data_IF_232323003734
#
_entry.id   IF_232323003734
#
_cell.length_a   1.000
_cell.length_b   1.000
_cell.length_c   1.000
_cell.angle_alpha   90.00
_cell.angle_beta   90.00
_cell.angle_gamma   90.00
#
_symmetry.space_group_name_H-M   'P 1'
#
loop_
_entity.id
_entity.type
_entity.pdbx_description
1 polymer ?
#
# COMPACT_ATOMS: atom_id res chain seq x y z
N UNK A 1 28.30 22.51 -16.46
CA UNK A 1 27.86 23.00 -18.17
C UNK A 1 27.46 21.61 -18.89
N UNK A 2 26.00 21.33 -18.86
CA UNK A 2 25.03 22.58 -19.76
C UNK A 2 23.90 22.84 -18.93
N UNK A 3 23.36 24.31 -18.86
CA UNK A 3 21.71 24.13 -18.61
C UNK A 3 20.84 23.65 -19.22
N UNK A 4 20.00 22.39 -19.20
CA UNK A 4 19.07 22.03 -19.85
C UNK A 4 18.04 22.88 -19.72
N UNK A 5 17.55 23.71 -20.68
CA UNK A 5 16.74 24.13 -20.97
C UNK A 5 15.36 23.28 -20.77
N UNK A 6 14.61 23.27 -19.72
CA UNK A 6 13.45 23.04 -19.50
C UNK A 6 12.62 23.30 -20.57
N UNK A 7 12.48 22.93 -21.77
CA UNK A 7 11.00 22.54 -22.77
C UNK A 7 9.83 22.21 -21.70
N UNK A 8 9.17 23.21 -21.56
CA UNK A 8 8.03 22.84 -20.51
C UNK A 8 6.85 21.58 -21.40
N UNK A 9 7.12 21.52 -22.90
CA UNK A 9 5.93 20.51 -23.56
C UNK A 9 6.96 19.78 -24.22
N UNK A 10 8.14 19.18 -24.17
CA UNK A 10 8.21 17.61 -24.13
C UNK A 10 7.65 16.47 -23.84
N UNK A 11 6.72 16.34 -24.69
CA UNK A 11 5.56 15.67 -24.23
C UNK A 11 6.10 13.72 -24.69
N UNK A 12 7.89 13.67 -24.97
CA UNK A 12 7.98 12.11 -24.97
C UNK A 12 9.04 11.73 -23.83
N UNK A 13 9.74 13.00 -23.28
CA UNK A 13 10.26 13.09 -22.05
C UNK A 13 9.01 12.71 -20.67
N UNK A 14 7.76 13.33 -21.01
CA UNK A 14 6.55 13.18 -20.34
C UNK A 14 6.27 11.84 -19.94
N UNK A 15 6.05 11.05 -21.55
CA UNK A 15 5.12 10.09 -21.90
C UNK A 15 6.29 8.54 -21.30
N UNK A 16 7.20 9.01 -21.99
CA UNK A 16 8.13 6.97 -22.31
C UNK A 16 9.05 7.41 -21.34
N UNK A 17 9.43 8.85 -21.09
CA UNK A 17 10.97 9.02 -19.87
C UNK A 17 12.19 8.59 -21.11
N UNK A 18 13.38 8.46 -20.68
CA UNK A 18 14.12 7.86 -21.19
C UNK A 18 14.33 6.02 -20.72
N UNK A 19 13.53 5.41 -20.86
CA UNK A 19 12.80 3.93 -20.51
C UNK A 19 12.94 2.94 -21.18
N UNK A 20 14.16 2.56 -21.05
CA UNK A 20 14.19 1.51 -21.87
C UNK A 20 13.10 0.54 -22.48
N UNK A 21 11.77 -0.07 -23.48
CA UNK A 21 11.57 -1.16 -23.68
C UNK A 21 11.45 -2.33 -22.90
N UNK A 22 12.25 -2.85 -22.51
CA UNK A 22 12.35 -4.04 -21.93
C UNK A 22 12.01 -3.55 -20.25
N UNK A 23 12.32 -2.40 -19.47
CA UNK A 23 11.88 -1.81 -18.09
C UNK A 23 10.06 -2.14 -18.34
N UNK A 24 10.05 -1.14 -18.93
CA UNK A 24 7.90 -1.18 -19.40
C UNK A 24 7.54 -2.75 -19.16
N UNK A 25 7.79 -3.74 -19.85
CA UNK A 25 7.60 -4.84 -19.92
C UNK A 25 7.48 -5.57 -18.53
N UNK A 26 8.77 -5.23 -17.84
CA UNK A 26 9.11 -5.62 -16.37
C UNK A 26 7.88 -5.23 -15.62
N UNK A 27 8.05 -3.64 -15.51
CA UNK A 27 6.63 -2.82 -15.03
C UNK A 27 5.47 -3.44 -14.79
N UNK A 28 5.59 -3.85 -16.15
CA UNK A 28 3.61 -4.52 -16.34
C UNK A 28 3.68 -5.96 -15.22
N UNK A 29 4.52 -6.87 -15.45
CA UNK A 29 4.64 -8.10 -14.98
C UNK A 29 4.46 -7.66 -13.26
N UNK A 30 5.71 -6.97 -12.96
CA UNK A 30 5.59 -6.87 -11.44
C UNK A 30 4.54 -6.04 -10.99
N UNK A 31 3.84 -5.28 -11.49
CA UNK A 31 2.60 -4.83 -11.59
C UNK A 31 1.16 -5.48 -11.22
N UNK A 32 1.37 -6.92 -12.11
CA UNK A 32 0.44 -8.25 -12.33
C UNK A 32 0.51 -8.79 -11.24
N UNK A 33 1.89 -8.82 -10.50
CA UNK A 33 2.21 -9.63 -9.47
C UNK A 33 1.43 -8.82 -8.24
N UNK A 34 1.85 -7.79 -7.91
CA UNK A 34 1.68 -6.87 -6.90
C UNK A 34 0.01 -6.44 -6.57
N UNK A 35 -1.18 -6.28 -8.01
CA UNK A 35 -2.16 -6.76 -7.97
C UNK A 35 -2.47 -7.94 -7.74
N UNK A 36 -1.93 -8.93 -7.49
CA UNK A 36 -2.92 -10.13 -7.17
C UNK A 36 -2.39 -10.44 -5.68
N UNK A 37 -1.09 -10.02 -4.98
CA UNK A 37 -0.68 -9.66 -4.08
C UNK A 37 -1.57 -8.40 -3.28
N UNK A 38 -1.94 -7.29 -4.02
CA UNK A 38 -3.06 -6.64 -3.42
C UNK A 38 -4.54 -7.40 -2.81
N UNK A 39 -4.75 -7.64 -3.62
CA UNK A 39 -6.08 -8.97 -3.26
C UNK A 39 -6.31 -9.99 -2.27
N UNK A 40 -5.03 -10.65 -2.34
CA UNK A 40 -5.03 -11.50 -1.29
C UNK A 40 -4.67 -10.79 -0.15
N UNK A 41 -4.20 -9.58 0.48
CA UNK A 41 -3.70 -8.55 1.14
C UNK A 41 -5.51 -8.44 1.52
N UNK A 42 -6.31 -7.58 0.33
CA UNK A 42 -7.57 -7.14 0.55
C UNK A 42 -8.26 -8.11 1.38
N UNK A 43 -8.59 -9.89 0.96
CA UNK A 43 -9.04 -10.83 1.78
C UNK A 43 -8.95 -10.87 2.72
N UNK A 44 -7.63 -10.73 3.35
CA UNK A 44 -7.32 -11.32 4.35
C UNK A 44 -7.82 -10.03 5.63
N UNK A 45 -7.68 -8.74 4.99
CA UNK A 45 -8.30 -7.89 5.90
C UNK A 45 -9.68 -7.49 6.59
N UNK A 46 -10.64 -8.54 5.65
CA UNK A 46 -11.40 -9.49 6.00
C UNK A 46 -12.65 -8.51 5.26
N UNK A 47 -13.87 -9.40 5.11
CA UNK A 47 -15.65 -9.02 5.30
C UNK A 47 -15.86 -7.70 6.37
N UNK A 48 -15.13 -6.89 7.35
CA UNK A 48 -15.20 -6.34 8.14
C UNK A 48 -14.70 -4.59 7.75
N UNK A 49 -14.25 -4.84 6.67
CA UNK A 49 -13.89 -3.39 5.75
C UNK A 49 -15.52 -3.19 5.47
N UNK A 50 -16.43 -3.55 4.86
CA UNK A 50 -17.81 -3.35 4.11
C UNK A 50 -18.57 -2.66 4.85
N UNK A 51 -18.89 -2.92 6.20
CA UNK A 51 -19.57 -2.40 7.28
C UNK A 51 -19.53 -1.45 8.32
N UNK A 52 -17.74 -1.55 8.12
CA UNK A 52 -17.45 0.17 9.37
C UNK A 52 -16.30 -0.45 9.34
N UNK A 53 -15.79 0.68 8.07
CA UNK A 53 -14.18 0.73 8.08
C UNK A 53 -13.84 1.19 9.80
N UNK A 54 -12.93 0.97 10.31
CA UNK A 54 -12.18 1.35 11.56
C UNK A 54 -11.35 2.50 10.65
N UNK A 55 -11.15 3.60 11.52
CA UNK A 55 -10.00 4.53 11.50
C UNK A 55 -8.60 3.64 10.94
N UNK A 56 -8.21 2.83 11.49
CA UNK A 56 -6.93 1.84 11.58
C UNK A 56 -6.92 0.91 10.11
N UNK A 57 -8.07 0.67 9.99
CA UNK A 57 -8.14 -0.55 8.82
C UNK A 57 -8.33 1.04 7.61
N UNK A 58 -8.33 2.03 7.72
CA UNK A 58 -8.47 2.85 6.36
C UNK A 58 -6.67 3.72 6.24
N UNK A 59 -6.12 3.75 7.60
CA UNK A 59 -4.92 4.68 7.51
C UNK A 59 -3.87 2.65 6.78
N UNK A 60 -4.59 1.99 7.13
CA UNK A 60 -3.21 0.65 6.84
C UNK A 60 -3.70 0.67 5.40
N UNK A 61 -4.64 0.52 4.98
CA UNK A 61 -4.81 0.71 3.60
C UNK A 61 -4.13 1.30 2.80
N UNK A 62 -4.49 2.96 3.39
CA UNK A 62 -3.35 4.00 2.64
C UNK A 62 -1.74 3.41 2.45
N UNK A 63 -1.30 3.30 3.75
CA UNK A 63 0.37 3.14 3.91
C UNK A 63 0.39 1.83 2.99
N UNK A 64 -0.29 0.70 2.82
CA UNK A 64 0.10 -0.15 2.21
C UNK A 64 0.47 0.00 0.68
N UNK A 65 -1.30 0.79 -0.23
CA UNK A 65 -1.53 1.11 -1.17
C UNK A 65 0.12 1.56 -1.50
N UNK A 66 0.31 3.10 -1.01
CA UNK A 66 2.18 4.00 -0.75
C UNK A 66 3.07 2.98 -1.05
N UNK A 67 3.36 2.02 -0.14
CA UNK A 67 4.49 1.12 0.04
C UNK A 67 4.05 0.16 -1.19
N UNK A 68 3.51 -0.29 -1.81
CA UNK A 68 3.20 -1.38 -3.09
C UNK A 68 3.32 -0.97 -4.27
N UNK A 69 3.23 0.57 -4.00
CA UNK A 69 3.73 1.22 -5.29
C UNK A 69 5.17 1.53 -6.06
N UNK A 70 5.74 1.38 -4.56
CA UNK A 70 7.81 1.08 -4.43
C UNK A 70 7.83 0.65 -5.52
N UNK A 71 7.95 -1.16 -5.21
CA UNK A 71 8.23 -2.43 -6.57
C UNK A 71 7.58 -2.24 -7.75
N UNK A 72 6.62 -1.78 -7.83
CA UNK A 72 5.84 -1.36 -8.85
C UNK A 72 6.36 -0.64 -10.24
N UNK A 73 7.41 0.72 -9.68
CA UNK A 73 7.89 1.55 -10.01
C UNK A 73 9.49 1.49 -10.40
N UNK A 74 9.92 1.27 -8.76
CA UNK A 74 11.56 1.50 -8.59
C UNK A 74 11.99 -0.22 -8.77
N UNK A 75 13.21 -0.42 -9.65
CA UNK A 75 13.66 -1.57 -10.33
C UNK A 75 14.58 -2.24 -8.97
N UNK A 76 14.55 -1.23 -8.14
CA UNK A 76 15.71 -1.40 -7.27
C UNK A 76 15.34 -1.64 -5.80
N UNK A 77 13.85 -2.08 -6.07
CA UNK A 77 12.69 -2.35 -4.30
C UNK A 77 12.77 -3.88 -5.13
N UNK A 78 13.05 -4.50 -4.13
CA UNK A 78 12.80 -6.03 -4.47
C UNK A 78 11.08 -6.21 -3.64
N UNK A 79 10.42 -7.11 -5.15
CA UNK A 79 9.09 -7.70 -3.88
C UNK A 79 8.75 -8.53 -3.08
N UNK A 80 10.18 -9.31 -2.79
CA UNK A 80 10.28 -10.12 -1.30
C UNK A 80 10.23 -9.07 0.01
N UNK A 81 10.51 -8.20 -0.73
CA UNK A 81 10.95 -6.72 0.80
C UNK A 81 9.80 -6.42 1.13
N UNK A 82 8.77 -6.07 0.31
CA UNK A 82 7.52 -5.74 0.31
C UNK A 82 6.37 -7.38 1.11
N UNK A 83 6.38 -8.39 0.50
CA UNK A 83 5.64 -9.22 1.15
C UNK A 83 6.14 -9.66 2.64
N UNK A 84 7.58 -9.38 3.12
CA UNK A 84 8.12 -9.79 4.31
C UNK A 84 7.53 -8.55 5.34
N UNK A 85 7.38 -7.20 4.80
CA UNK A 85 6.57 -6.08 5.19
C UNK A 85 5.45 -6.11 5.57
N UNK A 86 4.46 -6.90 4.45
CA UNK A 86 2.75 -6.89 4.29
C UNK A 86 2.64 -8.03 5.56
N UNK A 87 3.19 -9.16 5.75
CA UNK A 87 3.07 -10.26 6.26
C UNK A 87 3.18 -9.94 7.68
N UNK A 88 4.45 -8.93 8.10
CA UNK A 88 4.35 -8.41 9.33
C UNK A 88 3.51 -7.58 10.31
N UNK A 89 3.07 -6.79 8.87
CA UNK A 89 1.96 -5.81 9.29
C UNK A 89 0.65 -6.72 9.53
N UNK A 90 0.44 -7.69 8.43
CA UNK A 90 -0.94 -8.37 9.31
C UNK A 90 -0.93 -9.17 10.24
N UNK A 91 0.31 -10.11 10.92
CA UNK A 91 0.52 -10.41 12.33
C UNK A 91 0.18 -9.08 12.79
N UNK A 92 0.69 -7.95 13.10
CA UNK A 92 0.28 -6.85 13.90
C UNK A 92 -1.28 -6.25 13.58
N UNK A 93 -1.90 -6.72 12.82
CA UNK A 93 -3.15 -5.97 12.55
C UNK A 93 -3.96 -7.81 13.54
N UNK A 94 -3.91 -8.82 13.33
CA UNK A 94 -4.47 -9.67 13.92
C UNK A 94 -3.95 -9.38 15.59
N UNK A 95 -2.86 -9.25 15.69
CA UNK A 95 -3.09 -8.95 17.33
C UNK A 95 -4.09 -8.09 17.84
N UNK A 96 -3.85 -6.75 16.72
CA UNK A 96 -4.72 -5.65 17.40
C UNK A 96 -6.78 -6.14 17.18
N UNK A 97 -6.70 -6.62 16.35
CA UNK A 97 -8.00 -7.12 16.44
C UNK A 97 -8.44 -8.20 17.39
N UNK A 98 -7.39 -8.94 18.23
CA UNK A 98 -7.45 -9.99 18.63
C UNK A 98 -7.41 -9.43 20.42
N UNK A 99 -6.72 -7.95 20.35
CA UNK A 99 -6.47 -7.66 21.49
C UNK A 99 -8.11 -6.25 22.25
N UNK A 100 -8.57 -5.84 21.12
CA UNK A 100 -9.39 -5.12 20.75
C UNK A 100 -10.97 -5.88 21.41
N UNK A 101 -10.68 -7.33 20.48
CA UNK A 101 -12.22 -7.93 21.29
C UNK A 101 -11.87 -8.14 22.65
N UNK A 102 -11.02 -8.74 23.44
CA UNK A 102 -10.37 -8.79 24.66
C UNK A 102 -10.34 -7.94 25.70
N UNK A 103 -10.24 -6.46 25.44
CA UNK A 103 -9.42 -5.88 26.50
C UNK A 103 -10.82 -4.50 25.87
N UNK A 104 -11.96 -4.07 26.30
CA UNK A 104 -12.97 -2.52 25.98
C UNK A 104 -11.60 -1.50 25.99
N UNK A 105 -10.86 -1.18 27.20
CA UNK A 105 -10.32 -0.10 26.85
C UNK A 105 -9.24 0.43 25.91
N UNK A 106 -9.09 -0.52 25.00
CA UNK A 106 -7.91 -0.74 23.78
C UNK A 106 -8.83 -0.21 22.38
N UNK A 107 -9.98 -0.66 22.80
CA UNK A 107 -11.32 -0.34 21.75
C UNK A 107 -11.64 1.74 21.98
N UNK A 108 -11.50 1.59 23.16
CA UNK A 108 -12.05 3.47 23.32
C UNK A 108 -10.53 3.85 23.00
N UNK A 109 -9.15 3.80 23.03
CA UNK A 109 -7.85 4.05 22.48
C UNK A 109 -8.01 4.72 21.20
N UNK A 110 -8.22 3.59 20.86
CA UNK A 110 -8.04 3.24 19.14
C UNK A 110 -9.43 4.19 18.48
N UNK A 111 -10.71 4.01 18.38
CA UNK A 111 -11.72 4.45 18.07
C UNK A 111 -12.17 5.60 18.61
N UNK A 112 -11.67 5.80 19.62
CA UNK A 112 -12.18 7.11 20.50
C UNK A 112 -13.66 7.23 21.16
N UNK A 113 -13.87 7.20 22.26
CA UNK A 113 -14.91 6.61 23.47
C UNK A 113 -16.78 7.41 22.63
N UNK A 114 -17.65 6.07 22.54
CA UNK A 114 -18.57 7.00 21.94
C UNK A 114 -18.89 8.23 23.00
N UNK A 115 -19.55 9.56 22.24
CA UNK A 115 -20.05 10.29 23.08
C UNK A 115 -21.51 9.98 23.04
N UNK A 116 -21.75 9.34 24.20
CA UNK A 116 -23.84 9.37 24.83
C UNK A 116 -24.40 10.11 24.46
N UNK A 117 -24.97 10.70 23.98
CA UNK A 117 -25.86 11.77 23.63
C UNK A 117 -27.11 11.03 24.33
#
# INVERSE_FOLDING_TARGET
>A
MAESSIEVFEITRILIADAPCHFLLEIIVRSAFMFTFALIFMRFLGRRAIHQLTSFDLLLIIALGSAMGDPMIYPDVAILWLVFGIATIMVFYRVQNALANKYSWYDDLTEGSPVKI
#
